data_IF_888798693451
#
_entry.id   IF_888798693451
#
_cell.length_a   1.000
_cell.length_b   1.000
_cell.length_c   1.000
_cell.angle_alpha   90.00
_cell.angle_beta   90.00
_cell.angle_gamma   90.00
#
_symmetry.space_group_name_H-M   'P 1'
#
loop_
_entity.id
_entity.type
_entity.pdbx_description
1 polymer ?
#
# COMPACT_ATOMS: atom_id res chain seq x y z
N UNK A 1 -10.91 30.49 -5.95
CA UNK A 1 -9.33 29.61 -6.02
C UNK A 1 -8.62 28.55 -4.75
N UNK A 2 -9.26 28.91 -3.64
CA UNK A 2 -9.26 28.08 -2.28
C UNK A 2 -9.66 25.97 -3.03
N UNK A 3 -10.52 26.48 -3.73
CA UNK A 3 -11.20 24.78 -4.26
C UNK A 3 -10.83 24.21 -5.44
N UNK A 4 -9.75 25.06 -6.10
CA UNK A 4 -8.01 24.49 -7.06
C UNK A 4 -7.30 24.29 -6.45
N UNK A 5 -7.04 24.58 -5.43
CA UNK A 5 -5.84 24.41 -4.37
C UNK A 5 -6.14 23.41 -3.79
N UNK A 6 -7.10 23.14 -3.39
CA UNK A 6 -7.36 21.75 -2.52
C UNK A 6 -7.51 20.47 -3.55
N UNK A 7 -8.08 20.51 -4.52
CA UNK A 7 -7.93 19.31 -5.86
C UNK A 7 -6.08 19.13 -5.86
N UNK A 8 -6.09 19.97 -6.37
CA UNK A 8 -4.21 20.00 -6.79
C UNK A 8 -3.67 19.29 -5.55
N UNK A 9 -3.64 19.46 -4.32
CA UNK A 9 -3.45 19.29 -3.44
C UNK A 9 -3.40 17.77 -3.10
N UNK A 10 -4.98 16.88 -3.12
CA UNK A 10 -5.64 16.01 -2.64
C UNK A 10 -4.93 14.78 -4.39
N UNK A 11 -4.78 15.53 -5.38
CA UNK A 11 -4.24 14.59 -6.72
C UNK A 11 -2.96 14.33 -5.86
N UNK A 12 -1.95 15.38 -5.79
CA UNK A 12 -0.46 15.28 -5.62
C UNK A 12 -0.25 14.37 -4.39
N UNK A 13 -1.49 14.37 -3.62
CA UNK A 13 -0.84 13.31 -2.37
C UNK A 13 -1.30 12.08 -2.96
N UNK A 14 -2.80 12.12 -3.75
CA UNK A 14 -3.13 10.13 -4.59
C UNK A 14 -1.58 9.47 -5.10
N UNK A 15 -1.05 10.71 -6.02
CA UNK A 15 -0.04 10.26 -6.79
C UNK A 15 1.26 9.83 -6.16
N UNK A 16 1.49 10.37 -4.91
CA UNK A 16 2.48 10.36 -4.53
C UNK A 16 3.02 9.44 -3.08
N UNK A 17 2.00 9.00 -2.10
CA UNK A 17 1.48 8.52 -1.52
C UNK A 17 2.23 6.84 -1.31
N UNK A 18 1.93 6.47 -2.85
CA UNK A 18 2.65 5.21 -3.54
C UNK A 18 3.73 4.88 -2.88
N UNK A 19 4.77 5.92 -3.00
CA UNK A 19 6.00 6.08 -3.31
C UNK A 19 6.97 6.52 -2.41
N UNK A 20 6.18 7.28 -1.09
CA UNK A 20 6.71 7.90 0.11
C UNK A 20 6.94 7.11 1.36
N UNK A 21 5.81 6.12 1.58
CA UNK A 21 6.16 5.30 2.32
C UNK A 21 7.42 4.31 2.35
N UNK A 22 6.78 3.39 1.05
CA UNK A 22 7.95 2.64 0.67
C UNK A 22 9.31 3.14 0.43
N UNK A 23 9.80 4.54 0.15
CA UNK A 23 10.74 5.18 -0.11
C UNK A 23 11.64 5.27 1.47
N UNK A 24 10.40 6.00 2.27
CA UNK A 24 11.26 5.87 3.96
C UNK A 24 11.38 4.81 4.58
N UNK A 25 10.59 3.87 4.71
CA UNK A 25 10.96 2.40 5.13
C UNK A 25 12.74 1.82 4.29
N UNK A 26 12.85 1.98 3.25
CA UNK A 26 14.07 1.49 2.20
C UNK A 26 15.04 2.56 2.77
N UNK A 27 14.65 3.92 3.32
CA UNK A 27 15.86 5.02 3.80
C UNK A 27 16.40 4.31 5.14
N UNK A 28 14.91 4.16 5.87
CA UNK A 28 15.35 3.64 7.39
C UNK A 28 16.01 2.24 7.47
N UNK A 29 15.99 1.37 6.97
CA UNK A 29 16.25 0.37 6.47
C UNK A 29 18.08 0.72 6.33
N UNK A 30 18.22 1.37 4.96
CA UNK A 30 19.54 1.50 5.01
C UNK A 30 20.14 1.93 6.50
N UNK A 31 19.71 3.01 6.88
CA UNK A 31 20.27 3.89 7.99
C UNK A 31 20.51 2.72 8.71
N UNK A 32 19.52 1.74 9.88
CA UNK A 32 19.96 0.66 10.41
C UNK A 32 21.13 -0.21 9.96
N UNK A 33 20.96 -0.58 8.68
CA UNK A 33 21.77 -1.86 7.82
C UNK A 33 23.32 -1.26 8.19
N UNK A 34 23.64 0.14 7.86
CA UNK A 34 24.88 0.87 7.91
C UNK A 34 24.97 1.75 9.39
N UNK A 35 24.24 1.41 10.45
CA UNK A 35 24.53 1.88 11.33
C UNK A 35 24.96 0.65 12.81
N UNK A 36 24.08 0.02 12.42
CA UNK A 36 23.71 -1.75 13.14
C UNK A 36 24.36 -2.38 12.84
N UNK A 37 24.78 -2.42 11.08
CA UNK A 37 25.32 -3.69 10.50
C UNK A 37 24.56 -4.93 10.47
N UNK A 38 22.91 -4.53 10.80
CA UNK A 38 21.88 -5.31 10.74
C UNK A 38 22.06 -6.75 8.59
N UNK A 39 21.45 -8.05 9.16
CA UNK A 39 21.02 -8.58 7.91
C UNK A 39 20.17 -7.70 7.22
N UNK A 40 20.60 -7.26 5.74
CA UNK A 40 20.30 -7.02 4.79
C UNK A 40 19.30 -7.07 4.44
N UNK A 41 18.49 -8.09 4.04
CA UNK A 41 17.32 -8.59 3.35
C UNK A 41 15.98 -8.45 4.75
N UNK A 42 16.51 -9.13 5.92
CA UNK A 42 15.66 -9.19 7.00
C UNK A 42 15.29 -7.83 7.74
N UNK A 43 16.21 -6.51 8.00
CA UNK A 43 16.35 -5.59 8.03
C UNK A 43 15.23 -4.52 7.20
N UNK A 44 15.27 -4.77 5.25
CA UNK A 44 14.77 -4.32 4.30
C UNK A 44 12.98 -5.41 4.49
N UNK A 45 12.58 -5.81 4.57
CA UNK A 45 11.80 -6.99 5.21
C UNK A 45 10.47 -6.17 5.68
N UNK A 46 11.26 -6.19 7.43
CA UNK A 46 10.61 -5.85 8.57
C UNK A 46 9.82 -4.08 8.41
N UNK A 47 11.02 -3.53 7.38
CA UNK A 47 10.86 -1.76 7.47
C UNK A 47 9.53 -1.89 6.05
N UNK A 48 10.04 -2.92 5.42
CA UNK A 48 8.66 -2.87 4.50
C UNK A 48 7.50 -2.92 4.82
N UNK A 49 7.45 -4.48 5.56
CA UNK A 49 6.08 -4.63 6.38
C UNK A 49 5.40 -3.92 6.93
N UNK A 50 6.22 -3.10 8.29
CA UNK A 50 6.20 -1.65 8.70
C UNK A 50 5.20 -0.36 7.83
N UNK A 51 5.99 -0.55 6.81
CA UNK A 51 5.18 0.50 5.51
C UNK A 51 3.72 0.13 5.09
N UNK A 52 3.96 -1.17 4.82
CA UNK A 52 2.49 -1.36 4.59
C UNK A 52 1.55 -1.51 5.28
N UNK A 53 2.30 -1.86 7.07
CA UNK A 53 1.15 -1.27 8.26
C UNK A 53 0.96 0.23 8.18
N UNK A 54 1.28 0.82 8.43
CA UNK A 54 1.33 2.24 8.37
C UNK A 54 0.08 2.76 7.26
N UNK A 55 0.46 2.23 6.05
CA UNK A 55 -0.07 2.68 4.96
C UNK A 55 -1.56 1.81 4.87
N UNK A 56 -1.59 0.81 5.16
CA UNK A 56 -3.18 0.64 5.81
C UNK A 56 -3.48 1.19 6.83
N UNK A 57 -3.70 1.61 7.66
CA UNK A 57 -3.87 2.90 8.38
C UNK A 57 -4.08 4.12 7.94
N UNK A 58 -3.39 4.32 6.78
CA UNK A 58 -3.92 5.77 6.57
C UNK A 58 -4.85 5.46 5.12
N UNK A 59 -4.64 4.38 4.61
CA UNK A 59 -6.01 3.86 3.53
C UNK A 59 -7.01 3.61 4.14
N UNK A 60 -7.38 3.13 5.49
CA UNK A 60 -8.05 3.00 6.24
C UNK A 60 -8.83 4.41 6.43
N UNK A 61 -8.02 4.84 6.92
CA UNK A 61 -8.83 6.82 7.12
C UNK A 61 -9.72 7.17 6.17
N UNK A 62 -8.70 7.39 4.67
CA UNK A 62 -8.95 7.79 4.05
C UNK A 62 -10.94 7.11 3.41
N UNK A 63 -10.62 5.28 3.00
CA UNK A 63 -11.48 4.28 2.94
C UNK A 63 -12.87 5.15 3.66
N UNK A 64 -12.25 5.12 5.32
CA UNK A 64 -13.63 4.78 6.08
C UNK A 64 -14.19 6.37 6.67
N UNK A 65 -13.46 7.79 6.64
CA UNK A 65 -13.87 8.94 7.02
C UNK A 65 -14.14 9.64 5.57
N UNK A 66 -13.15 8.89 4.50
CA UNK A 66 -13.31 10.00 3.49
C UNK A 66 -13.81 9.35 1.84
N UNK A 67 -14.67 8.13 2.10
CA UNK A 67 -15.02 7.21 1.35
C UNK A 67 -15.50 7.85 -0.21
N UNK A 68 -16.17 8.96 0.42
CA UNK A 68 -16.41 9.63 -1.30
C UNK A 68 -15.67 10.47 -2.31
N UNK A 69 -14.67 10.93 -1.13
CA UNK A 69 -13.57 11.14 -1.93
C UNK A 69 -12.42 10.56 -2.54
N UNK A 70 -12.45 9.11 -1.79
CA UNK A 70 -11.61 8.56 -2.29
C UNK A 70 -12.18 7.51 -3.67
N UNK A 71 -13.35 7.14 -3.56
CA UNK A 71 -14.20 6.49 -4.83
C UNK A 71 -14.02 7.78 -5.95
N UNK A 72 -13.98 8.67 -5.70
CA UNK A 72 -13.64 9.90 -6.92
C UNK A 72 -12.96 9.79 -7.80
N UNK A 73 -11.61 9.77 -6.66
CA UNK A 73 -10.48 9.55 -6.99
C UNK A 73 -9.72 8.71 -7.88
N UNK A 74 -10.54 7.03 -7.60
CA UNK A 74 -10.47 6.87 -8.25
C UNK A 74 -11.43 5.87 -9.26
N UNK A 75 -12.15 7.40 -9.70
CA UNK A 75 -13.13 7.63 -10.61
C UNK A 75 -14.36 6.15 -10.39
N UNK A 76 -14.74 5.88 -9.42
CA UNK A 76 -16.11 5.24 -8.53
C UNK A 76 -16.83 5.70 -8.16
N UNK A 77 -18.23 4.97 -8.50
CA UNK A 77 -19.22 5.79 -7.59
C UNK A 77 -19.06 5.81 -6.14
N UNK A 78 -19.57 7.18 -5.92
CA UNK A 78 -19.84 7.57 -5.09
C UNK A 78 -20.93 7.13 -3.90
N UNK A 79 -20.87 6.63 -2.56
CA UNK A 79 -22.54 6.34 -1.49
C UNK A 79 -22.77 4.70 -1.28
N UNK A 80 -21.58 3.82 -1.99
CA UNK A 80 -21.68 3.04 -1.88
C UNK A 80 -21.31 2.19 -0.67
N UNK A 81 -21.20 1.02 -0.28
CA UNK A 81 -20.74 0.46 1.34
C UNK A 81 -19.28 -0.09 1.08
N UNK A 82 -19.02 -0.52 -0.51
CA UNK A 82 -17.82 -0.93 -1.03
C UNK A 82 -16.39 -0.44 -0.33
N UNK A 83 -16.30 0.90 -0.09
CA UNK A 83 -15.40 1.78 0.14
C UNK A 83 -15.24 1.41 2.08
N UNK A 84 -16.13 1.47 2.35
CA UNK A 84 -16.15 0.61 3.97
C UNK A 84 -15.74 -0.37 4.39
N UNK A 85 -15.85 -1.34 3.42
CA UNK A 85 -15.19 -3.02 3.46
C UNK A 85 -13.55 -2.85 3.62
N UNK A 86 -13.44 -1.90 1.82
CA UNK A 86 -11.99 -1.91 1.64
C UNK A 86 -11.32 -0.67 3.13
N UNK A 87 -11.66 -0.24 3.52
CA UNK A 87 -11.62 0.18 4.81
C UNK A 87 -11.13 -0.87 5.80
N UNK A 88 -11.84 -1.18 6.08
CA UNK A 88 -11.55 -2.24 7.11
C UNK A 88 -10.57 -4.01 6.83
N UNK A 89 -10.71 -3.81 5.65
CA UNK A 89 -9.30 -5.11 4.88
C UNK A 89 -8.33 -3.76 5.15
N UNK A 90 -7.95 -2.92 4.70
CA UNK A 90 -6.91 -2.04 4.83
C UNK A 90 -6.48 -1.56 6.32
N UNK A 91 -7.76 -1.45 7.34
CA UNK A 91 -7.01 -1.73 8.96
C UNK A 91 -6.16 -3.14 9.41
N UNK A 92 -7.06 -4.20 8.50
CA UNK A 92 -6.60 -5.62 9.19
C UNK A 92 -4.95 -5.72 8.61
N UNK A 93 -5.07 -5.72 7.19
CA UNK A 93 -3.57 -5.74 6.42
C UNK A 93 -2.50 -4.60 7.63
N UNK A 94 -3.19 -3.33 8.21
CA UNK A 94 -2.24 -1.98 9.10
C UNK A 94 -2.04 -2.46 9.85
N UNK A 95 -2.80 -3.01 11.09
CA UNK A 95 -2.01 -3.63 12.04
C UNK A 95 -1.14 -4.96 12.17
N UNK A 96 -1.93 -5.65 11.18
CA UNK A 96 -0.75 -7.12 10.71
C UNK A 96 0.50 -6.50 10.34
N UNK A 97 0.65 -5.74 9.35
CA UNK A 97 1.94 -5.19 9.13
C UNK A 97 3.00 -4.63 10.34
N UNK A 98 1.98 -3.44 11.01
CA UNK A 98 2.70 -2.80 12.41
C UNK A 98 3.29 -4.19 13.27
N UNK A 99 1.73 -5.09 13.25
CA UNK A 99 2.74 -6.19 14.48
C UNK A 99 3.94 -7.03 13.71
N UNK A 100 4.40 -7.31 12.58
CA UNK A 100 5.44 -7.64 11.88
C UNK A 100 6.82 -7.33 12.76
N UNK A 101 6.66 -6.08 13.27
CA UNK A 101 8.00 -5.59 13.90
C UNK A 101 8.22 -6.23 14.71
N UNK A 102 7.34 -6.90 15.75
CA UNK A 102 7.80 -8.14 17.31
C UNK A 102 7.59 -9.33 16.59
N UNK A 103 6.56 -9.67 15.71
CA UNK A 103 6.33 -11.44 15.66
C UNK A 103 6.62 -11.54 13.96
N UNK A 104 7.63 -12.21 13.89
CA UNK A 104 8.46 -12.82 13.27
C UNK A 104 7.98 -14.03 12.83
N UNK A 105 8.82 -14.49 11.54
CA UNK A 105 8.73 -16.04 11.27
C UNK A 105 7.46 -16.18 10.09
N UNK A 106 6.62 -17.14 10.48
CA UNK A 106 5.76 -17.40 9.84
C UNK A 106 4.22 -16.48 9.74
N UNK A 107 4.60 -15.80 10.91
CA UNK A 107 3.91 -14.37 11.17
C UNK A 107 3.97 -13.37 9.98
N UNK A 108 4.84 -13.33 9.57
CA UNK A 108 5.42 -12.47 8.30
C UNK A 108 5.00 -13.51 7.31
N UNK A 109 5.02 -14.51 6.92
CA UNK A 109 4.48 -15.40 5.75
C UNK A 109 2.91 -14.74 5.96
N UNK A 110 2.24 -14.99 6.50
CA UNK A 110 0.85 -14.79 6.51
C UNK A 110 0.12 -12.86 6.13
N UNK A 111 1.15 -12.23 6.81
CA UNK A 111 1.37 -10.90 6.24
C UNK A 111 1.35 -10.38 4.60
N UNK A 112 2.35 -11.20 4.57
CA UNK A 112 2.46 -11.22 2.91
C UNK A 112 1.95 -11.58 2.35
N UNK A 113 1.33 -13.15 2.29
CA UNK A 113 0.42 -13.58 1.84
C UNK A 113 -0.81 -12.57 1.73
N UNK A 114 -1.69 -12.47 2.66
CA UNK A 114 -2.54 -11.18 2.98
C UNK A 114 -2.77 -9.77 1.97
N UNK A 115 -1.49 -9.78 1.86
CA UNK A 115 -1.22 -8.20 1.34
C UNK A 115 -1.04 -8.49 -0.13
N UNK A 116 -0.32 -9.41 -0.38
CA UNK A 116 0.02 -9.88 -1.80
C UNK A 116 -1.36 -9.62 -2.60
N UNK A 117 -2.55 -11.13 -1.99
CA UNK A 117 -3.69 -11.34 -2.92
C UNK A 117 -4.30 -10.08 -2.44
N UNK A 118 -4.37 -9.30 -1.79
CA UNK A 118 -5.26 -7.92 -1.66
C UNK A 118 -4.39 -6.75 -2.86
N UNK A 119 -3.41 -6.49 -2.76
CA UNK A 119 -2.98 -6.15 -3.78
C UNK A 119 -2.81 -5.79 -5.20
N UNK A 120 -2.42 -7.59 -5.13
CA UNK A 120 -2.34 -7.76 -6.68
C UNK A 120 -4.01 -8.00 -7.43
N UNK A 121 -4.92 -8.39 -6.78
CA UNK A 121 -6.53 -8.08 -6.68
C UNK A 121 -6.92 -7.23 -7.63
N UNK A 122 -6.63 -6.12 -6.39
CA UNK A 122 -6.71 -4.73 -7.08
C UNK A 122 -6.27 -4.25 -7.88
N UNK A 123 -5.13 -4.53 -8.31
CA UNK A 123 -4.01 -4.10 -9.20
C UNK A 123 -5.02 -4.90 -10.42
N UNK A 124 -5.96 -5.78 -10.45
CA UNK A 124 -6.43 -6.97 -11.69
C UNK A 124 -8.05 -5.71 -11.75
N UNK A 125 -8.51 -5.63 -10.61
CA UNK A 125 -9.68 -4.77 -10.69
C UNK A 125 -9.23 -3.61 -11.46
N UNK A 126 -8.46 -2.70 -11.21
CA UNK A 126 -8.09 -1.13 -11.73
C UNK A 126 -7.64 -1.61 -13.18
N UNK A 127 -7.12 -2.53 -13.61
CA UNK A 127 -6.69 -2.91 -14.97
C UNK A 127 -7.82 -3.68 -15.88
N UNK A 128 -8.77 -4.17 -15.26
CA UNK A 128 -10.35 -4.64 -15.81
C UNK A 128 -11.22 -3.38 -15.73
N UNK A 129 -11.08 -2.39 -15.28
CA UNK A 129 -11.75 -0.99 -14.92
C UNK A 129 -11.11 -0.24 -16.22
N UNK A 130 -9.95 -0.43 -16.05
CA UNK A 130 -8.80 0.80 -17.19
C UNK A 130 -9.82 0.79 -18.75
N UNK A 131 -9.54 -1.05 -19.33
CA UNK A 131 -10.04 -1.62 -20.26
C UNK A 131 -11.66 -1.33 -20.55
N UNK A 132 -12.61 -1.64 -19.62
CA UNK A 132 -13.66 -1.52 -19.73
C UNK A 132 -14.59 -0.04 -19.78
N UNK A 133 -14.12 0.53 -18.71
CA UNK A 133 -14.29 1.80 -18.58
C UNK A 133 -13.77 3.32 -19.12
N UNK A 134 -12.01 2.80 -19.67
CA UNK A 134 -11.35 4.15 -19.84
C UNK A 134 -10.82 4.44 -18.91
N UNK A 135 -11.10 4.36 -17.37
CA UNK A 135 -10.89 4.55 -16.34
C UNK A 135 -9.54 5.06 -16.06
N UNK A 136 -8.97 6.75 -16.44
CA UNK A 136 -7.42 7.00 -16.39
C UNK A 136 -7.55 7.84 -14.96
N UNK A 137 -8.60 7.73 -13.91
CA UNK A 137 -8.30 7.67 -12.61
C UNK A 137 -7.41 7.96 -11.87
N UNK A 138 -6.38 8.76 -11.70
CA UNK A 138 -5.23 8.62 -10.70
C UNK A 138 -4.87 8.12 -9.31
N UNK A 139 -6.42 7.43 -8.63
CA UNK A 139 -6.40 6.52 -8.02
C UNK A 139 -7.00 5.21 -8.83
N UNK A 140 -7.05 4.93 -10.07
CA UNK A 140 -7.11 3.75 -10.51
C UNK A 140 -5.83 3.44 -11.48
N UNK A 141 -5.14 4.22 -12.14
CA UNK A 141 -4.04 4.28 -13.09
C UNK A 141 -3.01 5.35 -12.69
N UNK A 142 -1.41 4.38 -12.78
CA UNK A 142 -0.18 5.40 -12.66
C UNK A 142 0.27 4.34 -11.67
N UNK A 143 0.68 5.83 -10.57
CA UNK A 143 2.03 5.25 -9.58
C UNK A 143 0.71 3.91 -8.58
N UNK A 144 -0.50 4.13 -8.23
CA UNK A 144 -1.43 3.21 -7.15
C UNK A 144 -1.04 1.46 -8.20
N UNK A 145 -1.03 1.46 -9.49
CA UNK A 145 -1.26 0.29 -10.17
C UNK A 145 -0.18 -0.12 -10.01
N UNK A 146 0.68 0.43 -10.45
CA UNK A 146 2.24 -0.03 -11.07
C UNK A 146 2.90 0.13 -10.18
N UNK A 147 2.98 0.78 -8.77
CA UNK A 147 3.89 0.67 -7.70
C UNK A 147 3.32 0.35 -6.30
N UNK A 148 2.20 0.34 -5.74
CA UNK A 148 1.67 -0.42 -4.75
C UNK A 148 1.23 -1.33 -4.85
N UNK A 149 0.02 -1.46 -5.94
CA UNK A 149 -0.96 -3.07 -6.51
C UNK A 149 0.37 -4.24 -7.37
N UNK A 150 1.52 -3.67 -7.88
CA UNK A 150 2.49 -4.97 -8.21
C UNK A 150 3.35 -4.39 -7.86
N UNK A 151 4.28 -3.96 -8.21
CA UNK A 151 5.85 -3.70 -7.55
C UNK A 151 6.04 -3.90 -6.38
N UNK A 152 4.99 -3.53 -5.50
CA UNK A 152 5.51 -3.44 -4.05
C UNK A 152 5.07 -5.11 -3.28
N UNK A 153 4.27 -5.66 -4.11
CA UNK A 153 3.63 -7.21 -3.10
C UNK A 153 4.63 -7.98 -3.65
N UNK A 154 4.85 -7.80 -5.14
CA UNK A 154 5.87 -8.11 -5.45
C UNK A 154 7.35 -8.60 -5.13
N UNK A 155 7.85 -7.56 -5.07
CA UNK A 155 8.99 -7.11 -4.03
C UNK A 155 9.36 -7.62 -2.68
N UNK A 156 8.22 -7.79 -1.71
CA UNK A 156 7.89 -8.18 -0.61
C UNK A 156 7.73 -9.57 -0.40
N UNK A 157 7.27 -10.30 -1.86
CA UNK A 157 7.45 -12.05 -1.77
C UNK A 157 8.55 -12.01 -2.15
N UNK A 158 9.37 -11.68 -2.88
CA UNK A 158 10.81 -12.07 -3.18
C UNK A 158 11.77 -11.81 -2.04
N UNK A 159 11.68 -10.60 -1.20
CA UNK A 159 12.07 -10.77 -0.10
C UNK A 159 11.85 -11.57 1.29
N UNK A 160 10.77 -11.68 0.94
CA UNK A 160 10.45 -12.95 2.02
C UNK A 160 10.97 -14.31 1.67
N UNK A 161 10.87 -14.78 0.21
CA UNK A 161 11.60 -15.69 -0.14
C UNK A 161 12.84 -16.14 -0.30
N UNK A 162 13.13 -14.71 -0.05
CA UNK A 162 14.78 -15.00 0.16
C UNK A 162 15.06 -15.20 1.55
N UNK A 163 14.55 -14.27 2.54
CA UNK A 163 14.69 -14.38 3.84
C UNK A 163 14.23 -16.10 4.24
N UNK A 164 13.27 -16.03 4.10
CA UNK A 164 13.13 -17.87 4.58
C UNK A 164 14.24 -19.00 3.66
N UNK A 165 14.99 -18.76 2.84
CA UNK A 165 15.40 -19.72 2.27
C UNK A 165 16.77 -19.50 1.94
N UNK A 166 17.36 -18.37 2.27
CA UNK A 166 18.77 -17.71 2.22
C UNK A 166 19.54 -17.82 3.32
#
# INVERSE_FOLDING_TARGET
MQEKNTEKTSESVVKFFPIILPALAILGAIIQIVIKGSGVVETLLVYLLAAIGIGGIWAFMGHWFKSGDVAKSIGWATGSGFQKEIAMTNLGIGVAGIMCIWFRGDFWMAVVIMYAIFALGAAYGHIQDRYKNNNLAPGNWGPILWLSDIALPLIIICLFIIYRWG
#
